data_IF_238303706198
#
_entry.id   IF_238303706198
#
_cell.length_a   1.000
_cell.length_b   1.000
_cell.length_c   1.000
_cell.angle_alpha   90.00
_cell.angle_beta   90.00
_cell.angle_gamma   90.00
#
_symmetry.space_group_name_H-M   'P 1'
#
loop_
_entity.id
_entity.type
_entity.pdbx_description
1 polymer ?
#
# COMPACT_ATOMS: atom_id res chain seq x y z
N UNK A 1 -13.54 -20.03 15.83
CA UNK A 1 -13.69 -18.60 16.82
C UNK A 1 -14.59 -17.65 16.09
N UNK A 2 -15.64 -16.95 16.38
CA UNK A 2 -16.62 -16.30 15.64
C UNK A 2 -15.76 -14.87 15.74
N UNK A 3 -15.71 -14.53 14.22
CA UNK A 3 -15.13 -13.29 13.57
C UNK A 3 -15.94 -12.02 13.90
N UNK A 4 -16.05 -11.16 14.01
CA UNK A 4 -16.62 -9.76 14.11
C UNK A 4 -16.41 -8.86 12.99
N UNK A 5 -17.71 -8.26 12.87
CA UNK A 5 -17.35 -7.64 11.07
C UNK A 5 -16.80 -8.11 9.98
N UNK A 6 -16.96 -9.64 10.17
CA UNK A 6 -16.71 -10.22 8.51
C UNK A 6 -17.59 -9.65 7.39
N UNK A 7 -17.18 -8.76 5.89
CA UNK A 7 -17.82 -8.71 5.14
C UNK A 7 -17.71 -10.11 4.10
N UNK A 8 -18.10 -10.55 4.01
CA UNK A 8 -17.65 -11.99 3.53
C UNK A 8 -18.57 -11.63 1.59
N UNK A 9 -17.54 -11.87 0.75
CA UNK A 9 -17.89 -12.01 -0.51
C UNK A 9 -17.45 -13.48 -0.90
N UNK A 10 -18.71 -14.16 -1.43
CA UNK A 10 -18.93 -15.54 -1.62
C UNK A 10 -18.46 -15.82 -2.96
N UNK A 11 -17.51 -16.69 -2.89
CA UNK A 11 -16.14 -17.59 -3.96
C UNK A 11 -15.85 -16.36 -4.69
N UNK A 12 -15.31 -14.99 -4.18
CA UNK A 12 -14.19 -14.39 -4.49
C UNK A 12 -12.88 -14.87 -4.72
N UNK A 13 -12.39 -15.80 -3.84
CA UNK A 13 -10.77 -15.98 -3.85
C UNK A 13 -10.95 -17.08 -4.86
N UNK A 14 -12.04 -17.92 -5.67
CA UNK A 14 -12.03 -19.42 -6.06
C UNK A 14 -12.34 -18.98 -7.12
N UNK A 15 -12.60 -17.87 -7.50
CA UNK A 15 -12.79 -17.50 -9.05
C UNK A 15 -11.36 -16.56 -9.37
N UNK A 16 -10.55 -15.94 -8.35
CA UNK A 16 -9.51 -15.05 -8.82
C UNK A 16 -8.31 -15.91 -8.73
N UNK A 17 -7.94 -16.88 -7.82
CA UNK A 17 -7.08 -18.01 -7.29
C UNK A 17 -7.15 -19.50 -8.77
N UNK A 18 -8.30 -19.96 -9.08
CA UNK A 18 -8.18 -21.07 -9.55
C UNK A 18 -9.09 -20.75 -10.74
N UNK A 19 -9.54 -19.64 -11.28
CA UNK A 19 -10.81 -19.73 -11.99
C UNK A 19 -11.91 -20.60 -12.56
N UNK A 20 -12.41 -21.09 -11.51
CA UNK A 20 -13.41 -22.29 -11.04
C UNK A 20 -14.00 -21.73 -10.19
N UNK A 21 -15.25 -21.50 -10.23
CA UNK A 21 -15.95 -20.94 -8.87
C UNK A 21 -16.48 -21.85 -7.46
N UNK A 22 -16.04 -23.19 -7.79
CA UNK A 22 -16.36 -24.74 -7.13
C UNK A 22 -15.21 -25.13 -6.98
N UNK A 23 -14.05 -24.43 -7.23
CA UNK A 23 -12.90 -24.58 -6.54
C UNK A 23 -12.39 -24.81 -4.86
N UNK A 24 -12.02 -26.05 -4.37
CA UNK A 24 -12.02 -25.78 -3.32
C UNK A 24 -10.34 -25.44 -2.76
N UNK A 25 -10.84 -23.80 -2.01
CA UNK A 25 -9.42 -23.50 -1.40
C UNK A 25 -8.64 -23.95 0.24
N UNK A 26 -8.01 -24.42 0.14
CA UNK A 26 -7.80 -24.88 1.30
C UNK A 26 -7.78 -23.97 2.72
N UNK A 27 -8.86 -24.45 3.38
CA UNK A 27 -9.01 -23.17 4.48
C UNK A 27 -7.37 -23.43 5.74
N UNK A 28 -7.27 -22.45 6.24
CA UNK A 28 -5.85 -22.18 7.64
C UNK A 28 -6.18 -23.18 8.32
N UNK A 29 -7.29 -23.55 8.95
CA UNK A 29 -7.59 -24.94 9.61
C UNK A 29 -7.15 -26.36 9.57
N UNK A 30 -6.74 -26.57 8.27
CA UNK A 30 -5.97 -27.16 7.46
C UNK A 30 -4.55 -27.32 8.26
N UNK A 31 -4.15 -26.39 8.33
CA UNK A 31 -2.50 -26.16 8.53
C UNK A 31 -2.06 -26.17 10.34
N UNK A 32 -1.16 -27.05 10.47
CA UNK A 32 -0.44 -26.33 11.75
C UNK A 32 -0.54 -25.09 12.37
N UNK A 33 -1.40 -24.72 13.40
CA UNK A 33 -1.50 -23.58 14.30
C UNK A 33 0.04 -22.89 14.40
N UNK A 34 0.88 -23.72 14.62
CA UNK A 34 2.44 -23.22 14.98
C UNK A 34 3.11 -22.36 13.56
N UNK A 35 2.52 -22.89 12.30
CA UNK A 35 3.29 -22.50 10.80
C UNK A 35 2.10 -20.97 10.41
N UNK A 36 0.91 -20.84 11.67
CA UNK A 36 -0.02 -19.51 11.08
C UNK A 36 0.95 -18.23 11.41
N UNK A 37 0.81 -17.18 10.27
CA UNK A 37 1.34 -15.72 10.57
C UNK A 37 0.45 -15.02 11.49
N UNK A 38 0.74 -13.85 11.19
CA UNK A 38 -0.32 -13.17 12.54
C UNK A 38 -1.47 -12.36 11.21
N UNK A 39 -2.75 -13.30 11.75
CA UNK A 39 -3.88 -13.29 10.47
C UNK A 39 -4.20 -12.12 10.66
N UNK A 40 -4.54 -11.62 12.02
CA UNK A 40 -5.20 -9.86 11.99
C UNK A 40 -4.60 -9.34 11.24
N UNK A 41 -2.93 -9.25 11.70
CA UNK A 41 -2.05 -7.92 10.96
C UNK A 41 -2.22 -7.82 8.97
N UNK A 42 -2.42 -9.28 8.57
CA UNK A 42 -2.02 -9.97 7.19
C UNK A 42 -3.73 -9.23 6.65
N UNK A 43 -4.41 -9.67 7.48
CA UNK A 43 -5.95 -9.22 6.92
C UNK A 43 -5.81 -7.72 6.70
N UNK A 44 -5.82 -7.28 8.05
CA UNK A 44 -6.00 -5.64 8.04
C UNK A 44 -5.06 -4.86 6.71
N UNK A 45 -4.03 -5.50 6.69
CA UNK A 45 -2.89 -4.69 5.96
C UNK A 45 -3.58 -5.17 4.28
N UNK A 46 -4.29 -6.82 4.01
CA UNK A 46 -4.99 -7.19 2.89
C UNK A 46 -6.31 -5.67 2.41
N UNK A 47 -6.99 -5.71 3.21
CA UNK A 47 -8.21 -5.24 3.27
C UNK A 47 -8.06 -3.37 3.23
N UNK A 48 -6.64 -3.02 3.45
CA UNK A 48 -5.75 -1.13 3.32
C UNK A 48 -5.59 -1.04 1.87
N UNK A 49 -4.86 -2.25 1.75
CA UNK A 49 -4.14 -2.86 0.29
C UNK A 49 -5.31 -2.56 -0.78
N UNK A 50 -6.25 -3.56 -0.92
CA UNK A 50 -7.59 -3.62 -1.81
C UNK A 50 -8.23 -2.55 -1.17
N UNK A 51 -8.74 -1.90 -0.39
CA UNK A 51 -9.37 -0.96 -0.32
C UNK A 51 -8.89 0.83 -0.95
N UNK A 52 -7.24 0.74 -0.75
CA UNK A 52 -6.98 1.86 -1.49
C UNK A 52 -6.51 1.82 -2.87
N UNK A 53 -6.07 0.51 -3.20
CA UNK A 53 -6.05 0.24 -5.01
C UNK A 53 -7.50 0.35 -5.19
N UNK A 54 -8.16 0.03 -4.72
CA UNK A 54 -10.06 -0.14 -5.72
C UNK A 54 -10.28 1.44 -5.73
N UNK A 55 -10.10 2.30 -3.85
CA UNK A 55 -10.31 3.32 -4.41
C UNK A 55 -9.62 4.58 -5.35
N UNK A 56 -8.49 4.49 -5.88
CA UNK A 56 -7.48 4.79 -6.51
C UNK A 56 -7.96 4.61 -8.13
N UNK A 57 -8.19 3.18 -8.28
CA UNK A 57 -8.69 2.76 -9.19
C UNK A 57 -10.34 3.65 -9.93
N UNK A 58 -10.79 3.77 -8.90
CA UNK A 58 -12.38 4.34 -9.11
C UNK A 58 -11.80 5.76 -9.42
N UNK A 59 -11.12 6.23 -8.77
CA UNK A 59 -10.89 7.82 -8.85
C UNK A 59 -10.27 7.77 -9.83
N UNK A 60 -9.12 7.54 -10.78
CA UNK A 60 -8.47 6.99 -12.14
C UNK A 60 -9.92 6.83 -13.06
N UNK A 61 -10.50 6.50 -12.94
CA UNK A 61 -11.84 5.76 -14.08
C UNK A 61 -12.72 7.53 -14.33
N UNK A 62 -12.95 7.96 -12.45
CA UNK A 62 -14.05 9.03 -12.28
C UNK A 62 -13.12 10.48 -13.42
N UNK A 63 -11.80 10.18 -13.23
CA UNK A 63 -11.06 11.77 -13.56
C UNK A 63 -11.20 11.53 -15.07
N UNK A 64 -10.76 10.04 -15.76
CA UNK A 64 -10.78 10.25 -17.06
C UNK A 64 -12.33 10.60 -17.75
N UNK A 65 -13.43 9.85 -17.22
CA UNK A 65 -14.62 10.02 -17.80
C UNK A 65 -14.99 11.64 -17.57
N UNK A 66 -14.34 12.36 -16.57
CA UNK A 66 -15.11 13.85 -16.67
C UNK A 66 -14.04 14.94 -17.69
N UNK A 67 -12.87 14.54 -17.99
CA UNK A 67 -11.97 14.85 -18.67
C UNK A 67 -12.57 14.37 -20.33
N UNK A 68 -12.97 13.15 -20.93
CA UNK A 68 -13.42 12.93 -22.04
C UNK A 68 -14.89 13.96 -21.84
N UNK A 69 -15.68 13.74 -20.93
CA UNK A 69 -17.00 14.87 -21.02
C UNK A 69 -17.16 15.86 -21.40
N UNK A 70 -16.15 16.86 -20.64
CA UNK A 70 -15.53 17.84 -20.82
C UNK A 70 -14.96 18.58 -21.85
N UNK A 71 -14.19 17.40 -22.74
CA UNK A 71 -12.79 17.97 -23.89
C UNK A 71 -12.30 18.49 -22.83
N UNK A 72 -11.43 18.38 -21.39
CA UNK A 72 -10.64 19.37 -20.80
C UNK A 72 -10.21 18.74 -19.52
N UNK A 73 -9.38 19.51 -18.83
CA UNK A 73 -8.71 19.28 -17.67
C UNK A 73 -10.16 19.28 -16.75
N UNK A 74 -10.59 18.22 -15.79
CA UNK A 74 -11.05 18.65 -14.56
C UNK A 74 -10.72 19.27 -13.53
N UNK A 75 -11.35 20.55 -12.91
CA UNK A 75 -11.20 21.65 -12.68
C UNK A 75 -11.88 21.80 -11.00
N UNK A 76 -12.88 20.96 -11.06
CA UNK A 76 -13.18 20.43 -9.37
C UNK A 76 -12.88 20.66 -8.54
N UNK A 77 -12.67 21.37 -7.51
CA UNK A 77 -12.53 21.33 -6.59
C UNK A 77 -11.99 20.09 -5.40
N UNK A 78 -12.94 19.61 -5.31
CA UNK A 78 -13.21 18.26 -4.92
C UNK A 78 -12.63 17.44 -5.32
N UNK A 79 -12.57 17.01 -7.17
CA UNK A 79 -11.62 16.06 -7.68
C UNK A 79 -9.88 16.23 -7.31
N UNK A 80 -9.47 18.03 -7.49
CA UNK A 80 -8.18 18.08 -7.23
C UNK A 80 -7.95 17.66 -5.89
N UNK A 81 -8.69 17.69 -4.52
CA UNK A 81 -8.06 17.29 -3.23
C UNK A 81 -8.37 15.79 -3.68
N UNK A 82 -8.77 14.90 -4.47
CA UNK A 82 -9.10 13.51 -4.32
C UNK A 82 -7.45 13.09 -5.11
N UNK A 83 -6.95 13.81 -5.44
CA UNK A 83 -5.95 14.26 -6.44
C UNK A 83 -4.89 13.79 -5.88
N UNK A 84 -4.61 14.92 -4.59
CA UNK A 84 -3.90 15.22 -3.79
C UNK A 84 -3.95 14.06 -2.53
N UNK A 85 -4.73 13.60 -2.30
CA UNK A 85 -4.68 12.94 -1.50
C UNK A 85 -4.40 11.06 -1.93
N UNK A 86 -4.42 11.35 -3.40
CA UNK A 86 -4.44 9.98 -4.23
C UNK A 86 -2.56 9.73 -3.63
N UNK A 87 -1.93 10.78 -3.94
CA UNK A 87 -0.45 10.58 -3.56
C UNK A 87 -0.27 9.95 -2.28
N UNK A 88 -0.31 10.52 -0.69
CA UNK A 88 -0.29 9.79 -0.05
C UNK A 88 -0.90 8.16 0.23
N UNK A 89 -1.95 8.18 -0.03
CA UNK A 89 -2.76 7.14 -0.42
C UNK A 89 -2.34 5.63 -0.95
N UNK A 90 -1.61 6.02 -2.38
CA UNK A 90 -0.92 5.06 -3.31
C UNK A 90 0.59 4.75 -2.43
N UNK A 91 1.26 5.31 -1.49
CA UNK A 91 2.20 4.99 -0.57
C UNK A 91 1.53 4.36 0.36
N UNK A 92 0.96 4.14 1.20
CA UNK A 92 -0.07 3.24 2.00
C UNK A 92 0.01 2.00 1.91
N UNK A 93 -1.05 2.11 0.04
CA UNK A 93 -1.23 0.69 -0.58
C UNK A 93 -0.17 0.18 -0.35
N UNK A 94 1.14 0.18 -1.14
CA UNK A 94 2.67 -0.04 -1.58
C UNK A 94 2.79 -0.93 0.11
N UNK A 95 2.74 -0.02 1.04
CA UNK A 95 3.50 -0.54 2.20
C UNK A 95 2.49 -1.44 2.75
N UNK A 96 1.33 -1.63 2.81
CA UNK A 96 0.11 -2.66 2.93
C UNK A 96 0.44 -3.98 2.35
N UNK A 97 0.80 -3.54 0.98
CA UNK A 97 1.14 -4.69 0.24
C UNK A 97 2.13 -5.69 0.39
N UNK A 98 3.39 -4.58 1.24
CA UNK A 98 5.10 -5.47 1.57
C UNK A 98 4.41 -6.07 3.30
N UNK A 99 3.35 -5.34 3.65
CA UNK A 99 3.21 -6.32 4.79
C UNK A 99 2.14 -7.54 5.09
N UNK A 100 0.98 -7.85 3.30
CA UNK A 100 0.58 -8.68 3.66
C UNK A 100 1.33 -9.56 2.88
N UNK A 101 2.38 -9.59 2.13
CA UNK A 101 3.25 -10.68 1.23
C UNK A 101 4.41 -11.23 2.71
N UNK A 102 4.78 -10.08 3.53
CA UNK A 102 6.31 -10.31 4.55
C UNK A 102 5.26 -11.19 5.90
N UNK A 103 4.37 -10.23 6.41
CA UNK A 103 4.09 -10.87 7.90
C UNK A 103 3.03 -12.18 7.16
N UNK A 104 2.50 -12.19 6.01
CA UNK A 104 1.65 -13.66 5.66
C UNK A 104 2.95 -14.86 5.30
N UNK A 105 4.43 -14.60 5.00
CA UNK A 105 5.23 -15.54 5.18
C UNK A 105 5.64 -15.90 6.44
N UNK A 106 5.38 -15.67 7.80
CA UNK A 106 5.98 -15.51 8.86
C UNK A 106 5.12 -16.89 9.15
N UNK A 107 5.27 -17.75 10.04
CA UNK A 107 7.06 -18.06 10.30
C UNK A 107 8.53 -18.83 9.49
N UNK A 108 8.22 -18.55 8.28
CA UNK A 108 9.26 -18.83 7.20
C UNK A 108 9.72 -17.90 6.76
N UNK A 109 11.33 -18.14 6.22
CA UNK A 109 11.86 -17.63 5.87
C UNK A 109 11.72 -18.43 4.19
N UNK A 110 12.11 -19.70 4.13
CA UNK A 110 11.82 -20.70 2.75
C UNK A 110 10.91 -21.19 3.33
N UNK A 111 9.74 -21.34 2.93
CA UNK A 111 8.81 -22.31 3.29
C UNK A 111 9.04 -23.89 3.52
N UNK A 112 8.91 -24.63 4.44
CA UNK A 112 9.66 -25.94 4.41
C UNK A 112 10.90 -26.21 4.67
N UNK A 113 11.83 -24.80 4.80
CA UNK A 113 13.07 -25.47 4.80
C UNK A 113 13.98 -24.09 6.01
N UNK A 114 13.24 -23.17 6.08
CA UNK A 114 13.76 -22.73 7.30
C UNK A 114 13.13 -21.55 7.52
N UNK A 115 13.11 -22.00 9.20
CA UNK A 115 12.13 -20.81 10.10
C UNK A 115 13.11 -19.43 10.32
N UNK A 116 12.23 -18.17 10.46
CA UNK A 116 12.31 -17.02 10.97
C UNK A 116 13.62 -16.96 12.51
N UNK A 117 13.06 -18.21 13.12
CA UNK A 117 13.96 -17.93 14.77
C UNK A 117 15.25 -18.94 14.61
N UNK A 118 15.63 -19.59 13.20
CA UNK A 118 16.66 -20.11 13.15
C UNK A 118 17.88 -18.99 12.33
N UNK A 119 17.07 -17.97 11.53
CA UNK A 119 17.92 -17.42 10.82
C UNK A 119 18.51 -15.90 11.59
N UNK A 120 18.32 -15.86 12.76
CA UNK A 120 18.66 -14.84 13.83
C UNK A 120 20.11 -15.15 14.00
N UNK A 121 20.89 -14.10 14.02
CA UNK A 121 22.28 -14.23 14.68
C UNK A 121 22.77 -13.97 16.28
N UNK A 122 23.50 -14.74 17.02
CA UNK A 122 23.75 -14.00 18.34
C UNK A 122 24.24 -12.77 18.37
N UNK A 123 23.93 -11.81 18.29
CA UNK A 123 24.52 -10.15 18.14
C UNK A 123 24.13 -9.31 19.27
N UNK A 124 25.03 -9.21 20.60
CA UNK A 124 24.74 -8.63 21.12
C UNK A 124 24.62 -7.25 20.70
N UNK A 125 23.40 -6.49 21.66
CA UNK A 125 23.05 -5.26 21.39
C UNK A 125 22.63 -4.59 20.21
N UNK A 126 22.10 -5.61 19.18
CA UNK A 126 21.39 -5.18 17.82
C UNK A 126 20.35 -4.16 17.89
N UNK A 127 20.01 -3.59 19.23
CA UNK A 127 18.77 -2.22 18.98
C UNK A 127 20.07 -1.36 19.26
N UNK A 128 20.84 -1.34 19.12
CA UNK A 128 21.85 0.09 19.13
C UNK A 128 22.41 0.22 17.45
N UNK A 129 22.76 -0.37 16.79
CA UNK A 129 22.63 -0.39 15.16
C UNK A 129 20.85 -0.05 14.55
N UNK A 130 20.33 -0.90 14.90
CA UNK A 130 18.58 -0.72 14.67
C UNK A 130 18.18 0.34 14.88
N UNK A 131 18.74 1.37 16.15
CA UNK A 131 18.49 2.85 16.07
C UNK A 131 19.24 3.67 15.68
N UNK A 132 20.43 3.70 15.25
CA UNK A 132 21.45 4.48 14.40
C UNK A 132 20.85 4.44 12.97
N UNK A 133 20.29 3.25 12.63
CA UNK A 133 19.71 3.32 10.83
C UNK A 133 18.42 4.09 10.99
N UNK A 134 17.48 3.89 12.13
CA UNK A 134 16.29 4.21 12.03
C UNK A 134 16.48 5.97 12.25
N UNK A 135 17.25 6.60 13.24
CA UNK A 135 17.72 8.13 13.19
C UNK A 135 18.07 8.77 11.86
N UNK A 136 18.78 7.77 11.21
CA UNK A 136 19.45 8.14 9.58
C UNK A 136 19.01 8.26 8.90
N UNK A 137 17.54 7.06 8.68
CA UNK A 137 16.71 7.56 7.61
C UNK A 137 15.44 8.10 8.00
N UNK A 138 15.60 8.28 9.74
CA UNK A 138 14.37 9.10 9.98
C UNK A 138 15.09 11.26 8.84
N UNK A 139 16.22 11.32 9.35
CA UNK A 139 16.75 12.49 8.83
C UNK A 139 16.89 12.34 7.51
N UNK A 140 17.13 11.82 7.36
CA UNK A 140 17.61 11.58 5.47
C UNK A 140 15.87 11.37 5.08
N UNK A 141 14.80 10.63 5.62
CA UNK A 141 13.37 11.30 5.05
C UNK A 141 13.12 13.25 4.95
N UNK A 142 13.46 13.52 6.36
CA UNK A 142 13.75 14.82 6.34
C UNK A 142 14.09 15.93 5.62
N UNK A 143 15.35 15.84 4.82
CA UNK A 143 16.30 16.34 4.46
C UNK A 143 15.41 16.05 2.78
N UNK A 144 15.37 14.51 2.42
CA UNK A 144 14.86 14.82 1.24
C UNK A 144 13.52 15.49 1.05
N UNK A 145 12.22 15.33 2.04
CA UNK A 145 10.70 15.93 2.46
C UNK A 145 11.35 17.72 2.10
N UNK A 146 11.99 18.37 2.95
CA UNK A 146 12.70 19.86 2.80
C UNK A 146 13.32 20.11 1.07
N UNK A 147 14.17 19.11 0.74
CA UNK A 147 14.73 19.70 -0.95
C UNK A 147 13.87 19.60 -1.95
N UNK A 148 12.70 18.37 -1.70
CA UNK A 148 11.46 18.32 -2.81
C UNK A 148 10.75 19.31 -2.51
N UNK A 149 10.09 19.51 -1.39
CA UNK A 149 9.18 21.06 -1.12
C UNK A 149 10.11 22.58 -1.30
N UNK A 150 11.05 22.81 -0.76
CA UNK A 150 11.96 23.68 -1.04
C UNK A 150 12.21 23.51 -3.14
N UNK A 151 12.09 22.82 -3.56
CA UNK A 151 12.46 22.77 -5.11
C UNK A 151 10.72 22.96 -5.85
N UNK A 152 9.57 22.39 -5.34
CA UNK A 152 8.36 22.47 -5.56
C UNK A 152 7.87 24.34 -5.57
N UNK A 153 8.46 24.78 -4.44
CA UNK A 153 8.04 26.19 -4.11
C UNK A 153 8.70 27.37 -4.53
N UNK A 154 10.35 26.86 -5.43
CA UNK A 154 10.83 27.58 -6.36
C UNK A 154 10.77 27.82 -7.85
N UNK A 155 9.67 26.60 -8.31
CA UNK A 155 8.87 26.26 -9.26
C UNK A 155 8.08 27.82 -9.61
N UNK A 156 8.81 28.64 -9.94
CA UNK A 156 7.33 29.79 -10.20
C UNK A 156 6.87 29.26 -11.89
N UNK A 157 5.60 29.20 -11.76
CA UNK A 157 5.10 27.84 -13.26
C UNK A 157 5.26 28.85 -13.88
N UNK A 158 5.46 28.23 -14.93
CA UNK A 158 5.33 29.17 -16.93
C UNK A 158 4.19 29.55 -17.31
N UNK A 159 3.31 29.11 -16.39
CA UNK A 159 1.64 29.96 -16.71
C UNK A 159 1.40 31.25 -16.38
N UNK A 160 2.73 32.24 -16.14
CA UNK A 160 2.54 33.77 -16.20
C UNK A 160 2.94 34.03 -17.25
N UNK A 161 3.81 33.44 -17.79
CA UNK A 161 4.50 33.82 -18.85
C UNK A 161 3.28 33.51 -20.20
N UNK A 162 3.00 32.43 -20.15
CA UNK A 162 1.99 32.34 -21.27
C UNK A 162 0.76 32.43 -21.33
N UNK A 163 0.45 33.25 -20.05
CA UNK A 163 -0.85 34.13 -19.69
C UNK A 163 -0.96 35.34 -20.08
N UNK A 164 0.70 35.83 -20.38
CA UNK A 164 1.18 37.54 -20.72
C UNK A 164 1.36 37.49 -22.56
N UNK A 165 1.73 36.37 -23.02
CA UNK A 165 2.06 36.57 -24.56
C UNK A 165 0.50 36.29 -25.45
N UNK A 166 -0.62 36.07 -24.91
CA UNK A 166 -1.73 36.00 -25.55
C UNK A 166 -2.40 37.46 -25.97
N UNK A 167 -1.73 39.09 -24.99
CA UNK A 167 -2.32 39.81 -25.33
C UNK A 167 -1.84 40.99 -25.96
#
# INVERSE_FOLDING_TARGET
>A
RTTRYALTIPRGLSLLSTHDPNSKVIGLEQFPRNDWPNVRLVHWAFDLMVGSGTALFMLSIAVGWFAWEKRGVPDGKWLLRALVAAGPLGFLAIEAGWFVTELGRQPWIIYGVMRTKEAVTPMNKIAIPFLVFTLLYIFLSVVVFYLLRRQFMKTEAPVSELLTNDV
#
